data_IF_790717678090
#
_entry.id   IF_790717678090
#
_cell.length_a   1.000
_cell.length_b   1.000
_cell.length_c   1.000
_cell.angle_alpha   90.00
_cell.angle_beta   90.00
_cell.angle_gamma   90.00
#
_symmetry.space_group_name_H-M   'P 1'
#
loop_
_entity.id
_entity.type
_entity.pdbx_description
1 polymer ?
#
# COMPACT_ATOMS: atom_id res chain seq x y z
N UNK A 1 27.35 -3.69 -5.98
CA UNK A 1 26.64 -4.45 -5.04
C UNK A 1 27.15 -3.70 -3.77
N UNK A 2 28.58 -3.23 -3.53
CA UNK A 2 29.15 -2.85 -2.09
C UNK A 2 28.52 -1.24 -1.92
N UNK A 3 28.71 -0.30 -3.26
CA UNK A 3 28.12 1.10 -2.95
C UNK A 3 26.68 1.00 -2.81
N UNK A 4 25.67 -0.40 -3.07
CA UNK A 4 24.25 0.10 -2.97
C UNK A 4 23.91 -0.64 -1.37
N UNK A 5 24.59 -1.35 -0.90
CA UNK A 5 24.90 -1.90 0.53
C UNK A 5 24.78 -0.85 1.36
N UNK A 6 26.06 -0.38 1.09
CA UNK A 6 26.86 1.04 2.42
C UNK A 6 25.25 1.94 1.70
N UNK A 7 24.77 1.91 0.59
CA UNK A 7 23.24 3.59 0.36
C UNK A 7 22.13 2.46 1.60
N UNK A 8 21.82 1.21 1.45
CA UNK A 8 20.97 0.47 1.79
C UNK A 8 21.01 0.46 3.67
N UNK A 9 22.21 0.53 4.32
CA UNK A 9 22.76 0.30 5.53
C UNK A 9 22.00 1.73 6.21
N UNK A 10 23.02 3.03 5.29
CA UNK A 10 22.46 4.63 5.45
C UNK A 10 21.20 4.94 5.81
N UNK A 11 20.29 4.36 4.73
CA UNK A 11 19.06 4.63 4.64
C UNK A 11 18.36 4.19 6.02
N UNK A 12 18.31 2.99 6.74
CA UNK A 12 17.39 2.50 8.12
C UNK A 12 18.66 3.14 8.92
N UNK A 13 19.08 3.86 9.15
CA UNK A 13 19.80 5.00 10.09
C UNK A 13 18.96 6.52 10.03
N UNK A 14 18.48 6.65 8.76
CA UNK A 14 18.12 7.98 8.18
C UNK A 14 16.44 7.66 8.54
N UNK A 15 15.87 6.59 8.27
CA UNK A 15 14.70 6.16 8.70
C UNK A 15 13.74 5.87 9.73
N UNK A 16 14.91 4.78 10.84
CA UNK A 16 14.20 4.39 11.51
C UNK A 16 15.65 4.79 12.97
N UNK A 17 14.70 5.39 13.50
CA UNK A 17 15.24 6.21 15.19
C UNK A 17 15.52 4.68 15.84
N UNK A 18 15.18 3.84 15.72
CA UNK A 18 15.86 2.58 16.65
C UNK A 18 16.87 2.18 16.34
N UNK A 19 17.37 1.98 15.36
CA UNK A 19 18.93 1.74 15.14
C UNK A 19 20.13 2.85 15.21
N UNK A 20 20.52 1.63 16.75
CA UNK A 20 21.56 1.91 17.13
C UNK A 20 23.18 1.90 16.72
N UNK A 21 23.57 0.37 15.87
CA UNK A 21 24.78 0.44 15.37
C UNK A 21 24.75 -0.54 14.32
N UNK A 22 25.65 0.02 13.57
CA UNK A 22 25.71 -1.17 11.93
C UNK A 22 25.88 -2.17 11.99
N UNK A 23 26.45 -3.06 13.24
CA UNK A 23 26.28 -4.44 13.59
C UNK A 23 25.13 -5.22 14.05
N UNK A 24 24.39 -4.31 14.51
CA UNK A 24 22.90 -4.49 14.94
C UNK A 24 22.18 -4.60 13.34
N UNK A 25 22.46 -3.48 12.65
CA UNK A 25 21.72 -3.68 11.29
C UNK A 25 21.77 -4.51 10.30
N UNK A 26 23.12 -4.98 10.62
CA UNK A 26 24.30 -5.89 9.64
C UNK A 26 23.28 -7.72 10.08
N UNK A 27 23.10 -7.91 11.67
CA UNK A 27 22.81 -8.64 12.23
C UNK A 27 21.55 -8.78 12.32
N UNK A 28 20.91 -7.91 12.42
CA UNK A 28 19.42 -8.02 13.01
C UNK A 28 17.87 -7.42 12.02
N UNK A 29 18.59 -6.95 11.06
CA UNK A 29 17.19 -6.33 10.08
C UNK A 29 16.95 -6.92 9.37
N UNK A 30 15.82 -8.07 9.42
CA UNK A 30 15.36 -8.71 8.19
C UNK A 30 14.79 -8.18 7.03
N UNK A 31 14.58 -6.67 6.98
CA UNK A 31 14.41 -5.83 5.34
C UNK A 31 15.60 -5.56 4.92
N UNK A 32 16.86 -5.76 5.90
CA UNK A 32 18.34 -5.59 4.44
C UNK A 32 18.47 -6.73 4.20
N UNK A 33 18.29 -7.92 5.00
CA UNK A 33 18.70 -9.27 4.72
C UNK A 33 18.22 -9.78 3.29
N UNK A 34 16.54 -9.42 3.41
CA UNK A 34 15.78 -9.59 2.22
C UNK A 34 16.35 -9.56 1.21
N UNK A 35 16.49 -7.84 1.15
CA UNK A 35 16.62 -6.98 -0.15
C UNK A 35 18.13 -7.53 -0.71
N UNK A 36 19.04 -7.34 0.17
CA UNK A 36 20.79 -8.77 0.03
C UNK A 36 20.21 -9.82 -1.03
N UNK A 37 19.34 -10.99 -0.28
CA UNK A 37 19.14 -12.21 -0.96
C UNK A 37 17.97 -12.01 -2.34
N UNK A 38 17.41 -10.57 -2.32
CA UNK A 38 16.55 -10.34 -3.74
C UNK A 38 17.58 -10.24 -4.52
N UNK A 39 18.61 -9.27 -4.19
CA UNK A 39 19.56 -8.78 -5.38
C UNK A 39 20.40 -9.81 -5.82
N UNK A 40 20.54 -10.74 -5.30
CA UNK A 40 21.59 -12.29 -5.60
C UNK A 40 20.65 -13.12 -6.11
N UNK A 41 19.34 -13.32 -5.97
CA UNK A 41 18.10 -13.92 -6.62
C UNK A 41 17.88 -13.32 -8.02
N UNK A 42 17.90 -12.01 -8.35
CA UNK A 42 17.13 -10.86 -9.18
C UNK A 42 18.46 -11.55 -10.50
N UNK A 43 19.92 -11.03 -9.49
CA UNK A 43 21.12 -11.12 -10.55
C UNK A 43 21.37 -12.43 -11.25
N UNK A 44 20.93 -13.33 -10.75
CA UNK A 44 20.87 -15.36 -11.66
C UNK A 44 19.45 -15.30 -12.02
N UNK A 45 18.09 -14.46 -12.01
CA UNK A 45 17.48 -14.89 -12.48
C UNK A 45 17.79 -13.57 -13.76
N UNK A 46 18.17 -12.71 -13.85
CA UNK A 46 18.63 -12.17 -15.33
C UNK A 46 19.58 -12.82 -16.12
N UNK A 47 19.95 -13.63 -15.43
CA UNK A 47 20.61 -14.57 -16.31
C UNK A 47 19.98 -15.50 -16.90
N UNK A 48 18.85 -16.18 -16.72
CA UNK A 48 18.07 -17.14 -17.21
C UNK A 48 17.71 -18.24 -16.44
N UNK A 49 18.37 -18.12 -14.89
CA UNK A 49 18.23 -19.39 -14.65
C UNK A 49 17.15 -19.12 -14.05
N UNK A 50 15.98 -20.16 -14.15
CA UNK A 50 14.26 -20.07 -13.37
C UNK A 50 14.75 -20.76 -11.47
N UNK A 51 15.27 -22.38 -11.87
CA UNK A 51 15.47 -22.71 -10.40
C UNK A 51 15.68 -21.89 -8.98
N UNK A 52 17.02 -21.72 -9.13
CA UNK A 52 17.93 -21.42 -8.49
C UNK A 52 17.55 -19.83 -7.86
N UNK A 53 17.08 -18.47 -8.35
CA UNK A 53 16.19 -17.58 -7.93
C UNK A 53 15.27 -17.83 -7.30
N UNK A 54 14.54 -18.95 -7.55
CA UNK A 54 13.00 -18.91 -6.53
C UNK A 54 13.24 -20.39 -5.25
N UNK A 55 14.07 -20.91 -5.57
CA UNK A 55 14.77 -21.41 -4.31
C UNK A 55 14.96 -20.32 -3.40
N UNK A 56 16.14 -19.25 -3.52
CA UNK A 56 16.74 -18.35 -2.92
C UNK A 56 15.55 -17.54 -2.29
N UNK A 57 14.55 -17.11 -3.64
CA UNK A 57 13.51 -16.13 -3.23
C UNK A 57 12.52 -16.71 -1.76
N UNK A 58 12.58 -17.94 -2.11
CA UNK A 58 12.08 -19.26 -0.95
C UNK A 58 12.74 -19.31 0.78
N UNK A 59 14.02 -19.58 0.27
CA UNK A 59 14.97 -19.39 1.48
C UNK A 59 14.55 -17.88 2.27
N UNK A 60 14.69 -16.85 1.51
CA UNK A 60 14.26 -15.05 1.90
C UNK A 60 13.33 -15.39 2.91
N UNK A 61 12.06 -15.78 2.03
CA UNK A 61 10.63 -15.63 2.57
C UNK A 61 11.08 -16.59 4.12
N UNK A 62 11.38 -17.66 4.30
CA UNK A 62 11.76 -17.93 5.42
C UNK A 62 11.99 -17.67 6.34
N UNK A 63 13.34 -17.25 6.01
CA UNK A 63 14.41 -16.37 7.08
C UNK A 63 13.92 -15.04 7.53
N UNK A 64 13.30 -14.58 6.84
CA UNK A 64 12.56 -12.86 7.12
C UNK A 64 11.33 -13.07 7.01
N UNK A 65 10.50 -13.50 6.65
CA UNK A 65 9.17 -13.34 6.68
C UNK A 65 8.88 -12.76 5.57
N UNK A 66 9.80 -12.00 4.46
CA UNK A 66 9.77 -11.07 3.54
C UNK A 66 9.77 -11.90 1.72
N UNK A 67 8.63 -12.06 1.27
CA UNK A 67 8.28 -13.19 0.33
C UNK A 67 8.65 -11.38 -1.06
N UNK A 68 9.80 -12.16 -1.82
CA UNK A 68 10.16 -10.74 -2.78
C UNK A 68 10.20 -11.73 -4.44
N UNK A 69 9.66 -12.03 -5.00
CA UNK A 69 10.13 -12.31 -6.15
C UNK A 69 11.07 -12.08 -7.01
N UNK A 70 12.18 -12.94 -7.82
CA UNK A 70 13.06 -13.00 -8.23
C UNK A 70 12.91 -11.85 -9.54
N UNK A 71 11.80 -11.98 -10.15
CA UNK A 71 11.76 -10.83 -11.12
C UNK A 71 11.25 -9.81 -11.02
N UNK A 72 11.13 -9.39 -9.57
CA UNK A 72 10.49 -7.76 -9.45
C UNK A 72 12.35 -7.02 -9.78
N UNK A 73 11.46 -5.47 -10.05
CA UNK A 73 12.66 -4.32 -10.01
C UNK A 73 12.86 -3.54 -8.81
N UNK A 74 13.74 -3.63 -8.73
CA UNK A 74 14.09 -2.69 -6.68
C UNK A 74 14.97 -1.43 -6.90
N UNK A 75 15.02 -0.70 -6.89
CA UNK A 75 15.98 0.69 -6.92
C UNK A 75 16.80 0.72 -5.69
N UNK A 76 17.75 2.05 -5.37
CA UNK A 76 18.21 2.08 -4.56
C UNK A 76 17.56 2.78 -3.30
N UNK A 77 18.57 2.30 -2.60
CA UNK A 77 17.82 3.28 -0.97
C UNK A 77 16.20 2.95 -0.66
N UNK A 78 16.03 1.67 -1.09
CA UNK A 78 15.00 0.83 -0.62
C UNK A 78 14.27 0.33 0.85
N UNK A 79 13.78 0.69 1.90
CA UNK A 79 14.20 0.19 2.98
C UNK A 79 12.28 -0.36 3.25
N UNK A 80 12.23 -1.80 3.88
CA UNK A 80 11.35 -2.53 4.83
C UNK A 80 11.44 -2.37 5.87
N UNK A 81 10.59 -1.78 6.40
CA UNK A 81 10.44 -1.39 8.23
C UNK A 81 9.91 -2.64 8.37
N UNK A 82 10.18 -3.51 9.44
CA UNK A 82 9.64 -4.56 10.48
C UNK A 82 9.32 -6.12 9.54
N UNK A 83 8.97 -5.62 7.94
CA UNK A 83 9.05 -6.54 7.30
C UNK A 83 8.23 -7.82 7.10
N UNK A 84 7.91 -7.86 8.23
CA UNK A 84 6.90 -9.11 8.32
C UNK A 84 5.55 -9.34 7.73
N UNK A 85 5.71 -10.19 6.31
CA UNK A 85 4.11 -10.51 5.69
C UNK A 85 3.99 -9.56 4.76
N UNK A 86 5.17 -8.52 4.27
CA UNK A 86 5.59 -8.31 3.17
C UNK A 86 5.31 -9.05 1.78
N UNK A 87 4.79 -8.92 0.70
CA UNK A 87 4.71 -9.85 -0.36
C UNK A 87 5.21 -8.86 -1.40
N UNK A 88 6.31 -9.02 -2.29
CA UNK A 88 6.44 -8.27 -3.51
C UNK A 88 6.42 -9.44 -4.74
N UNK A 89 5.14 -8.63 -5.97
CA UNK A 89 5.05 -10.13 -7.29
C UNK A 89 6.12 -9.90 -8.46
N UNK A 90 5.72 -10.68 -9.02
CA UNK A 90 7.05 -11.05 -10.22
C UNK A 90 7.45 -9.48 -11.18
N UNK A 91 6.34 -9.18 -11.52
CA UNK A 91 6.55 -7.66 -12.14
C UNK A 91 6.51 -6.25 -11.67
N UNK A 92 6.49 -6.51 -10.34
CA UNK A 92 7.08 -5.57 -9.80
C UNK A 92 8.04 -4.29 -9.83
N UNK A 93 8.01 -3.25 -10.06
CA UNK A 93 9.15 -2.14 -10.38
C UNK A 93 8.71 -1.35 -9.16
N UNK A 94 10.22 -1.39 -8.60
CA UNK A 94 10.00 -0.19 -7.41
C UNK A 94 11.21 0.58 -7.69
N UNK A 95 10.68 2.00 -7.28
CA UNK A 95 11.73 3.22 -7.78
C UNK A 95 12.87 2.91 -6.47
N UNK A 96 13.77 4.42 -6.98
CA UNK A 96 14.61 4.90 -5.65
C UNK A 96 13.72 5.41 -4.72
N UNK A 97 14.66 5.23 -3.33
CA UNK A 97 14.13 6.15 -2.14
C UNK A 97 12.91 5.49 -1.51
N UNK A 98 12.21 4.10 -1.95
CA UNK A 98 10.90 4.00 -1.22
C UNK A 98 10.87 3.41 -0.07
N UNK A 99 9.70 3.59 0.66
CA UNK A 99 9.95 3.04 2.18
C UNK A 99 8.11 2.12 1.83
N UNK A 100 8.29 0.49 2.79
CA UNK A 100 7.44 -0.20 2.87
C UNK A 100 7.48 -0.57 4.45
N UNK A 101 6.25 -0.83 4.85
CA UNK A 101 5.99 -1.26 6.55
C UNK A 101 5.60 -2.89 6.49
N UNK A 102 5.75 -3.74 7.55
CA UNK A 102 4.76 -4.90 7.50
C UNK A 102 3.79 -5.06 6.91
N UNK A 103 3.56 -6.41 6.14
CA UNK A 103 2.08 -6.86 5.61
C UNK A 103 1.70 -6.16 4.44
N UNK A 104 2.58 -5.28 3.78
CA UNK A 104 2.70 -5.09 2.22
C UNK A 104 2.12 -5.49 1.56
N UNK A 105 1.46 -5.33 0.63
CA UNK A 105 1.15 -6.38 -0.39
C UNK A 105 1.07 -5.59 -1.86
N UNK A 106 2.30 -6.14 -3.23
CA UNK A 106 2.23 -5.37 -4.04
C UNK A 106 1.96 -6.48 -5.22
N UNK A 107 0.62 -6.79 -5.38
CA UNK A 107 -0.22 -7.67 -5.72
C UNK A 107 -0.41 -7.76 -7.19
N UNK A 108 -0.55 -9.02 -7.95
CA UNK A 108 -0.91 -8.58 -8.88
C UNK A 108 -2.75 -8.93 -8.70
N UNK A 109 -3.26 -8.59 -10.14
CA UNK A 109 -4.60 -9.24 -10.36
C UNK A 109 -4.88 -9.16 -11.70
N UNK A 110 -6.04 -10.89 -12.10
CA UNK A 110 -6.05 -11.29 -13.28
C UNK A 110 -5.26 -12.47 -12.87
N UNK A 111 -5.48 -13.27 -14.44
CA UNK A 111 -4.67 -14.42 -14.62
C UNK A 111 -3.73 -14.00 -16.06
N UNK A 112 -3.59 -13.33 -16.72
CA UNK A 112 -2.75 -12.86 -17.67
C UNK A 112 -1.64 -12.79 -17.61
N UNK A 113 -0.45 -13.46 -18.84
CA UNK A 113 1.17 -13.45 -18.14
C UNK A 113 0.98 -11.89 -19.31
N UNK A 114 1.82 -11.24 -18.51
CA UNK A 114 2.55 -10.00 -18.76
C UNK A 114 2.62 -9.00 -17.05
N UNK A 115 2.50 -7.61 -17.02
CA UNK A 115 2.66 -6.70 -16.52
C UNK A 115 1.50 -6.58 -15.51
N UNK A 116 1.14 -6.98 -14.18
CA UNK A 116 0.23 -7.29 -13.50
C UNK A 116 0.64 -6.77 -12.14
N UNK A 117 1.77 -6.47 -11.77
CA UNK A 117 2.23 -5.96 -10.89
C UNK A 117 2.26 -4.31 -10.65
N UNK A 118 2.23 -4.30 -9.27
CA UNK A 118 2.67 -2.24 -9.81
C UNK A 118 3.51 -1.67 -9.77
N UNK A 119 3.92 -0.49 -10.18
CA UNK A 119 5.04 0.17 -10.69
C UNK A 119 5.06 1.43 -9.36
N UNK A 120 5.48 1.46 -8.58
CA UNK A 120 6.21 1.93 -7.67
C UNK A 120 7.33 3.35 -8.24
N UNK A 121 7.30 4.61 -8.04
CA UNK A 121 8.14 5.76 -8.46
C UNK A 121 8.40 5.93 -6.93
N UNK A 122 9.80 6.77 -7.50
CA UNK A 122 10.67 7.61 -6.08
C UNK A 122 10.11 7.84 -5.03
N UNK A 123 10.73 7.56 -3.92
CA UNK A 123 10.58 8.49 -2.62
C UNK A 123 9.00 7.88 -1.75
N UNK A 124 8.28 6.74 -2.73
CA UNK A 124 6.95 6.73 -2.14
C UNK A 124 6.94 5.91 -0.83
N UNK A 125 5.71 6.42 0.11
CA UNK A 125 5.95 5.63 1.49
C UNK A 125 4.61 4.83 1.27
N UNK A 126 4.90 3.43 1.78
CA UNK A 126 3.58 2.51 1.96
C UNK A 126 3.27 1.69 3.42
N UNK A 127 2.55 2.34 4.43
CA UNK A 127 1.85 2.23 5.76
C UNK A 127 1.96 0.68 5.71
N UNK A 128 1.99 0.45 6.91
CA UNK A 128 1.64 -0.86 7.68
C UNK A 128 0.31 -1.55 6.49
N UNK A 129 0.38 -2.77 6.08
CA UNK A 129 -1.18 -3.62 5.87
C UNK A 129 -1.61 -3.49 4.64
N UNK A 130 -0.96 -1.92 4.06
CA UNK A 130 -1.32 -1.79 2.55
C UNK A 130 -1.49 -2.86 1.50
N UNK A 131 -2.66 -3.15 0.72
CA UNK A 131 -2.33 -3.54 -0.56
C UNK A 131 -2.92 -2.85 -1.59
N UNK A 132 -1.39 -2.57 -3.03
CA UNK A 132 -1.23 -2.14 -4.11
C UNK A 132 -1.57 -3.57 -5.25
N UNK A 133 -2.73 -3.20 -5.72
CA UNK A 133 -3.24 -4.51 -6.51
C UNK A 133 -3.17 -3.91 -7.74
N UNK A 134 -2.79 -5.13 -8.77
CA UNK A 134 -2.61 -4.63 -10.63
C UNK A 134 -1.31 -3.96 -10.99
N UNK A 135 -1.63 -4.28 -12.11
CA UNK A 135 -0.60 -3.10 -13.19
C UNK A 135 -0.64 -1.42 -12.65
N UNK A 136 -1.31 -1.12 -12.24
CA UNK A 136 -1.27 0.44 -11.92
C UNK A 136 0.32 1.05 -11.56
N UNK A 137 0.33 2.77 -11.31
CA UNK A 137 1.38 3.37 -11.15
C UNK A 137 1.31 4.32 -9.79
N UNK A 138 1.81 4.01 -8.72
CA UNK A 138 2.11 5.14 -7.45
C UNK A 138 2.90 6.09 -7.78
N UNK A 139 2.48 7.29 -7.96
CA UNK A 139 3.38 8.40 -8.69
C UNK A 139 4.76 9.12 -7.37
N UNK A 140 5.67 9.60 -8.05
CA UNK A 140 6.45 9.73 -7.21
C UNK A 140 6.04 11.12 -5.82
N UNK A 141 6.49 10.54 -4.52
CA UNK A 141 6.76 11.77 -3.35
C UNK A 141 5.03 11.14 -2.94
N UNK A 142 4.01 9.64 -3.24
CA UNK A 142 3.18 9.98 -2.43
C UNK A 142 3.30 8.97 -1.42
N UNK A 143 2.36 8.97 -0.60
CA UNK A 143 1.88 8.22 0.91
C UNK A 143 0.59 7.32 0.64
N UNK A 144 0.73 6.16 1.11
CA UNK A 144 -0.01 5.24 0.83
C UNK A 144 -0.33 4.90 2.31
N UNK A 145 -1.55 5.10 2.88
CA UNK A 145 -1.90 5.30 4.18
C UNK A 145 -1.42 3.42 4.66
N UNK A 146 -1.70 3.55 5.84
CA UNK A 146 -1.91 2.04 6.65
C UNK A 146 -3.29 1.45 6.41
N UNK A 147 -3.16 0.06 5.87
CA UNK A 147 -4.45 -0.71 5.86
C UNK A 147 -5.47 -0.34 4.19
N UNK A 148 -4.62 1.06 3.56
CA UNK A 148 -5.10 0.74 2.58
C UNK A 148 -5.51 -0.12 1.20
N UNK A 149 -6.51 -0.21 0.50
CA UNK A 149 -6.38 -1.02 -0.57
C UNK A 149 -6.59 0.20 -1.80
N UNK A 150 -4.92 0.01 -2.61
CA UNK A 150 -5.02 0.65 -4.17
C UNK A 150 -5.22 -0.33 -5.22
N UNK A 151 -6.89 0.27 -5.97
CA UNK A 151 -7.11 -0.41 -6.87
C UNK A 151 -6.63 0.48 -8.64
N UNK A 152 -6.36 1.53 -7.80
CA UNK A 152 -6.34 2.76 -8.82
C UNK A 152 -5.21 3.97 -9.10
N UNK A 153 -4.51 4.10 -10.22
CA UNK A 153 -3.41 4.99 -10.40
C UNK A 153 -3.64 5.51 -9.35
N UNK A 154 -2.05 6.29 -8.89
CA UNK A 154 -1.74 7.12 -7.43
C UNK A 154 -1.53 8.38 -8.39
N UNK A 155 -1.95 9.64 -8.21
CA UNK A 155 -0.69 10.70 -8.96
C UNK A 155 0.37 11.27 -7.88
N UNK A 156 1.38 11.71 -8.44
CA UNK A 156 2.14 12.24 -7.63
C UNK A 156 1.95 12.61 -6.63
N UNK A 157 2.65 13.25 -5.77
CA UNK A 157 2.58 14.30 -4.52
C UNK A 157 1.36 13.88 -3.45
N UNK A 158 0.90 12.71 -3.74
CA UNK A 158 -0.24 12.66 -3.59
C UNK A 158 -0.33 11.62 -2.04
N UNK A 159 -1.55 12.29 -1.33
CA UNK A 159 -1.79 10.86 -0.09
C UNK A 159 -2.98 10.39 -0.48
N UNK A 160 -2.65 8.78 0.00
CA UNK A 160 -4.21 7.80 -0.37
C UNK A 160 -4.45 7.23 0.67
N UNK A 161 -5.82 7.02 1.22
CA UNK A 161 -6.09 6.07 2.30
C UNK A 161 -7.35 5.49 2.28
N UNK A 162 -7.76 4.40 2.87
CA UNK A 162 -9.07 3.62 2.76
C UNK A 162 -8.95 2.60 2.09
N UNK A 163 -10.26 1.57 2.00
CA UNK A 163 -10.94 0.38 1.46
C UNK A 163 -12.16 0.92 1.02
N UNK A 164 -12.11 0.69 -0.71
CA UNK A 164 -11.12 1.06 -1.62
C UNK A 164 -10.60 2.25 -1.19
N UNK A 165 -8.97 2.40 -1.73
CA UNK A 165 -8.14 3.62 -1.39
C UNK A 165 -8.95 5.23 -2.01
N UNK A 166 -8.50 5.94 -1.55
CA UNK A 166 -8.90 7.32 -2.44
C UNK A 166 -7.91 8.99 -1.92
N UNK A 167 -7.67 9.32 -2.70
CA UNK A 167 -6.57 10.62 -2.77
C UNK A 167 -7.47 11.43 -1.86
N UNK A 168 -6.66 12.04 -0.86
CA UNK A 168 -6.98 13.11 0.32
C UNK A 168 -6.03 14.60 0.57
N UNK A 169 -5.18 14.37 0.05
CA UNK A 169 -3.79 15.21 -0.11
C UNK A 169 -3.37 15.24 -1.93
N UNK A 170 -3.30 15.80 -2.38
CA UNK A 170 -1.90 16.35 -3.42
C UNK A 170 -1.43 18.01 -3.65
N UNK A 171 -0.32 17.78 -3.89
CA UNK A 171 0.79 19.05 -4.13
C UNK A 171 0.70 20.13 -2.55
N UNK A 172 0.53 19.43 -1.42
CA UNK A 172 0.32 19.72 -0.02
C UNK A 172 -0.54 20.89 -0.10
N UNK A 173 -1.64 20.34 -0.74
CA UNK A 173 -3.30 20.64 -0.61
C UNK A 173 -4.27 19.50 -0.03
N UNK A 174 -5.01 19.67 0.96
CA UNK A 174 -6.05 18.87 1.09
C UNK A 174 -7.04 19.16 -0.05
N UNK A 175 -6.92 17.85 -0.61
CA UNK A 175 -8.47 18.20 -1.17
C UNK A 175 -9.41 17.47 -0.74
N UNK A 176 -10.51 19.02 -0.55
CA UNK A 176 -12.10 18.28 -0.37
C UNK A 176 -12.61 17.68 -0.85
N UNK A 177 -12.03 16.35 -0.49
CA UNK A 177 -13.46 15.04 -0.79
C UNK A 177 -14.65 15.62 0.07
N UNK A 178 -16.12 15.45 -0.62
CA UNK A 178 -17.14 15.67 0.24
C UNK A 178 -17.33 14.84 1.64
N UNK A 179 -16.23 13.87 2.03
CA UNK A 179 -16.01 13.06 3.05
C UNK A 179 -14.99 13.11 3.92
N UNK A 180 -14.04 14.64 3.46
CA UNK A 180 -12.82 14.84 4.31
C UNK A 180 -13.24 14.67 5.97
N UNK A 181 -13.54 13.53 6.54
CA UNK A 181 -13.38 13.68 8.42
C UNK A 181 -12.16 13.94 8.51
N UNK A 182 -12.41 15.41 9.64
CA UNK A 182 -11.62 15.79 10.52
C UNK A 182 -10.86 14.71 11.17
N UNK A 183 -10.03 14.53 11.69
CA UNK A 183 -8.69 13.97 11.93
C UNK A 183 -8.83 14.09 13.80
N UNK A 184 -9.37 14.96 13.81
CA UNK A 184 -10.26 14.51 15.31
C UNK A 184 -10.55 12.92 15.67
N UNK A 185 -9.67 11.84 16.21
CA UNK A 185 -10.24 10.76 16.30
C UNK A 185 -11.74 10.46 16.84
N UNK A 186 -12.21 11.32 17.67
CA UNK A 186 -13.47 11.29 18.68
C UNK A 186 -14.50 11.74 17.60
N UNK A 187 -14.53 12.60 16.22
CA UNK A 187 -15.21 12.89 15.23
C UNK A 187 -15.09 12.71 13.93
N UNK A 188 -14.82 11.34 13.60
CA UNK A 188 -15.20 10.98 12.21
C UNK A 188 -16.35 10.69 12.17
N UNK A 189 -16.95 11.32 10.93
CA UNK A 189 -18.36 10.64 10.30
C UNK A 189 -17.95 9.58 9.68
N UNK A 190 -19.27 8.83 10.04
CA UNK A 190 -18.79 6.69 9.88
C UNK A 190 -20.07 6.92 8.46
N UNK A 191 -19.27 6.79 7.34
CA UNK A 191 -20.05 7.14 5.95
C UNK A 191 -21.32 6.09 5.57
N UNK A 192 -21.38 4.78 6.68
CA UNK A 192 -22.53 4.10 6.82
C UNK A 192 -23.37 4.67 7.56
N UNK A 193 -22.77 5.37 8.88
CA UNK A 193 -24.20 6.16 9.28
C UNK A 193 -24.56 7.21 8.72
N UNK A 194 -24.07 8.13 7.91
CA UNK A 194 -24.51 9.13 6.86
C UNK A 194 -25.19 8.70 5.65
N UNK A 195 -24.74 7.44 5.03
CA UNK A 195 -26.11 6.55 4.38
C UNK A 195 -27.28 5.92 4.58
N UNK A 196 -27.06 5.60 6.54
CA UNK A 196 -27.50 5.12 7.16
C UNK A 196 -29.01 6.19 7.82
N UNK A 197 -28.75 7.40 7.34
CA UNK A 197 -29.56 8.69 8.10
C UNK A 197 -30.27 8.96 6.49
N UNK A 198 -29.25 8.73 5.76
CA UNK A 198 -29.70 9.49 4.32
C UNK A 198 -31.29 8.46 3.79
N UNK A 199 -31.42 7.27 4.38
CA UNK A 199 -32.61 6.03 4.07
C UNK A 199 -33.10 6.48 5.24
N UNK A 200 -32.71 6.95 6.52
CA UNK A 200 -34.07 6.96 7.72
C UNK A 200 -35.00 7.95 7.04
N UNK A 201 -34.26 9.13 6.53
CA UNK A 201 -35.00 10.37 6.04
C UNK A 201 -35.70 9.78 4.85
N UNK A 202 -35.26 9.65 4.09
CA UNK A 202 -36.15 8.36 3.01
C UNK A 202 -37.28 7.91 3.54
N UNK A 203 -37.35 6.95 4.38
CA UNK A 203 -38.20 6.17 5.32
C UNK A 203 -39.13 6.86 5.79
N UNK A 204 -38.96 8.33 6.90
CA UNK A 204 -39.55 8.57 7.33
C UNK A 204 -40.45 9.89 6.50
N UNK A 205 -39.80 10.38 5.45
CA UNK A 205 -40.49 11.13 4.14
C UNK A 205 -41.61 9.84 3.51
N UNK A 206 -41.12 8.69 3.14
CA UNK A 206 -42.18 7.66 2.42
C UNK A 206 -43.60 7.45 3.93
N UNK A 207 -43.03 7.56 4.94
CA UNK A 207 -44.14 6.99 5.94
C UNK A 207 -44.92 8.12 6.35
N UNK A 208 -44.61 9.43 6.01
CA UNK A 208 -45.63 10.81 5.83
C UNK A 208 -46.16 10.95 4.86
N UNK A 209 -45.94 10.47 3.16
CA UNK A 209 -47.05 10.30 2.27
C UNK A 209 -47.87 9.51 2.05
N UNK A 210 -47.29 8.14 3.16
CA UNK A 210 -48.05 6.87 3.32
C UNK A 210 -49.31 7.60 4.02
N UNK A 211 -49.57 8.57 5.26
CA UNK A 211 -50.43 8.79 6.30
C UNK A 211 -51.15 9.74 5.30
N UNK A 212 -50.43 11.02 4.94
CA UNK A 212 -51.18 11.68 3.62
C UNK A 212 -52.09 11.34 2.82
N UNK A 213 -51.84 9.67 2.12
CA UNK A 213 -52.70 9.65 1.46
C UNK A 213 -53.58 8.42 2.13
N UNK A 214 -53.93 8.16 3.06
CA UNK A 214 -54.67 7.09 3.78
C UNK A 214 -55.53 8.34 4.70
N UNK A 215 -55.46 9.42 5.34
CA UNK A 215 -56.43 10.54 5.31
C UNK A 215 -56.92 11.19 4.18
N UNK A 216 -56.39 11.54 3.10
CA UNK A 216 -57.22 11.75 1.47
C UNK A 216 -58.00 10.60 1.10
N UNK A 217 -57.93 9.30 1.37
CA UNK A 217 -58.54 7.97 1.19
C UNK A 217 -60.23 8.00 2.16
N UNK A 218 -59.44 8.65 3.45
CA UNK A 218 -61.11 8.22 4.72
C UNK A 218 -61.50 9.47 4.07
N UNK A 219 -61.43 10.31 3.94
CA UNK A 219 -62.26 11.81 3.61
C UNK A 219 -62.74 11.78 2.56
N UNK A 220 -62.48 10.37 1.25
CA UNK A 220 -63.19 10.64 0.07
C UNK A 220 -64.09 9.28 0.19
N UNK A 221 -64.61 8.49 1.03
CA UNK A 221 -65.70 7.84 1.43
C UNK A 221 -66.67 8.20 2.65
#
# INVERSE_FOLDING_TARGET
MFKTLKEDIQVIFERDPAAKSVLEVILCYPGLHAIILHRIAHYLHKKGLILIPRLISQFNRFLTGIEIHPGAKIGRRFFIDHGMGVVIGETTEIGDNVTIYQGVTLGGTGKEKGKRHPTIKDNVVIGSGAKVLGPIVVGENSKIGAGAVVLKDVPPNSTVVGVPARCVKKDNIRIASPYVVDLEHGKLPDPVEEELQKLRKRIERLEQILIERKEEKDEAV
#
